data_IF_030005443393
#
_entry.id   IF_030005443393
#
_cell.length_a   1.000
_cell.length_b   1.000
_cell.length_c   1.000
_cell.angle_alpha   90.00
_cell.angle_beta   90.00
_cell.angle_gamma   90.00
#
_symmetry.space_group_name_H-M   'P 1'
#
loop_
_entity.id
_entity.type
_entity.pdbx_description
1 polymer ?
#
# COMPACT_ATOMS: atom_id res chain seq x y z
N UNK A 1 1.79 -25.48 18.43
CA UNK A 1 1.85 -25.29 17.07
C UNK A 1 1.99 -24.72 16.34
N UNK A 2 2.38 -23.81 14.97
CA UNK A 2 2.24 -22.71 14.20
C UNK A 2 1.42 -23.26 12.82
N UNK A 3 0.51 -24.55 12.68
CA UNK A 3 -0.26 -25.00 11.67
C UNK A 3 -1.41 -23.61 11.54
N UNK A 4 -1.06 -22.49 10.17
CA UNK A 4 -1.55 -22.04 10.44
C UNK A 4 -2.09 -20.37 9.85
N UNK A 5 -0.81 -19.59 10.25
CA UNK A 5 -0.35 -18.03 9.48
C UNK A 5 -0.10 -17.57 8.22
N UNK A 6 -1.11 -18.62 7.50
CA UNK A 6 -1.15 -17.60 6.20
C UNK A 6 -1.79 -16.72 5.70
N UNK A 7 -1.59 -15.27 6.92
CA UNK A 7 -2.73 -14.45 7.36
C UNK A 7 -2.12 -13.40 5.93
N UNK A 8 -3.32 -12.04 5.90
CA UNK A 8 -3.18 -10.83 5.19
C UNK A 8 -1.98 -9.97 5.92
N UNK A 9 -0.91 -9.76 5.12
CA UNK A 9 0.12 -8.94 5.78
C UNK A 9 -0.22 -7.29 4.99
N UNK A 10 0.13 -6.32 6.25
CA UNK A 10 -0.22 -5.02 5.40
C UNK A 10 1.40 -4.90 5.15
N UNK A 11 1.31 -4.01 4.06
CA UNK A 11 2.42 -3.66 3.26
C UNK A 11 2.03 -2.14 3.65
N UNK A 12 2.91 -1.17 3.91
CA UNK A 12 3.50 0.15 4.36
C UNK A 12 4.26 0.75 3.71
N UNK A 13 3.84 1.74 2.82
CA UNK A 13 5.23 2.17 1.90
C UNK A 13 4.34 3.84 1.11
N UNK A 14 5.32 4.52 0.03
CA UNK A 14 5.11 5.82 -0.16
C UNK A 14 4.56 5.20 -2.00
N UNK A 15 3.48 5.58 -2.34
CA UNK A 15 3.63 5.21 -3.86
C UNK A 15 4.42 5.92 -4.67
N UNK A 16 4.78 5.58 -5.53
CA UNK A 16 5.80 5.41 -6.26
C UNK A 16 5.59 5.41 -7.89
N UNK A 17 6.02 6.19 -8.91
CA UNK A 17 5.78 6.50 -10.47
C UNK A 17 4.01 6.67 -10.32
N UNK A 18 3.81 6.20 -11.83
CA UNK A 18 2.04 6.56 -12.24
C UNK A 18 1.26 5.50 -11.89
N UNK A 19 0.32 5.48 -11.04
CA UNK A 19 -1.09 4.56 -10.80
C UNK A 19 -1.44 4.30 -12.18
N UNK A 20 -1.82 3.02 -12.53
CA UNK A 20 -2.67 2.76 -14.08
C UNK A 20 -3.73 1.63 -14.29
N UNK A 21 -4.48 1.68 -14.86
CA UNK A 21 -6.20 0.96 -15.01
C UNK A 21 -6.94 1.72 -13.52
N UNK A 22 -7.70 0.76 -13.75
CA UNK A 22 -9.07 1.42 -12.89
C UNK A 22 -9.17 -0.10 -11.75
N UNK A 23 -9.50 0.28 -10.79
CA UNK A 23 -9.62 -0.31 -9.46
C UNK A 23 -11.89 -1.31 -9.72
N UNK A 24 -11.92 -0.75 -10.32
CA UNK A 24 -12.87 -1.34 -10.86
C UNK A 24 -13.39 -2.59 -11.65
N UNK A 25 -12.24 -2.84 -12.66
CA UNK A 25 -11.73 -3.52 -13.58
C UNK A 25 -11.34 -4.74 -13.35
N UNK A 26 -11.56 -5.90 -14.05
CA UNK A 26 -10.87 -7.28 -13.85
C UNK A 26 -9.44 -6.83 -13.70
N UNK A 27 -9.03 -5.75 -14.55
CA UNK A 27 -7.22 -5.36 -14.17
C UNK A 27 -7.52 -4.83 -12.78
N UNK A 28 -7.59 -4.47 -11.82
CA UNK A 28 -7.37 -3.89 -10.96
C UNK A 28 -6.86 -2.26 -11.43
N UNK A 29 -6.56 -1.82 -10.24
CA UNK A 29 -5.48 -0.52 -10.64
C UNK A 29 -3.96 -0.98 -10.11
N UNK A 30 -3.10 -0.61 -10.91
CA UNK A 30 -1.81 -1.27 -10.44
C UNK A 30 -1.08 0.11 -10.18
N UNK A 31 -0.37 -0.10 -9.31
CA UNK A 31 0.64 1.03 -8.74
C UNK A 31 1.76 0.21 -8.24
N UNK A 32 3.16 0.98 -7.91
CA UNK A 32 4.22 0.14 -6.93
C UNK A 32 4.10 1.15 -6.10
N UNK A 33 4.75 0.78 -5.09
CA UNK A 33 5.13 1.46 -3.63
C UNK A 33 6.78 1.14 -3.18
N UNK A 34 7.22 2.11 -2.80
CA UNK A 34 8.78 1.87 -1.66
C UNK A 34 8.37 1.98 -0.86
N UNK A 35 9.33 1.06 0.41
CA UNK A 35 9.20 1.26 1.85
C UNK A 35 9.81 3.05 2.24
N UNK A 36 9.21 3.43 3.40
CA UNK A 36 9.09 4.66 4.14
C UNK A 36 10.74 4.58 4.67
N UNK A 37 11.29 4.45 4.29
CA UNK A 37 12.64 4.89 5.30
C UNK A 37 14.31 4.32 4.76
N UNK A 38 14.45 3.52 3.16
CA UNK A 38 15.23 3.26 2.62
C UNK A 38 15.24 3.84 0.83
N UNK A 39 16.41 5.05 1.10
CA UNK A 39 16.39 5.74 -0.81
C UNK A 39 16.12 5.04 -1.83
N UNK A 40 17.26 3.76 -1.31
CA UNK A 40 17.12 2.26 -2.35
C UNK A 40 16.62 1.13 -2.32
N UNK A 41 15.13 1.50 -1.68
CA UNK A 41 14.14 0.64 -1.17
C UNK A 41 13.67 0.02 -2.74
N UNK A 42 13.47 -1.68 -2.72
CA UNK A 42 12.78 -2.52 -3.42
C UNK A 42 11.48 -1.73 -3.91
N UNK A 43 10.98 -1.80 -5.11
CA UNK A 43 9.64 -1.36 -5.59
C UNK A 43 8.71 -2.39 -6.11
N UNK A 44 7.81 -2.26 -5.07
CA UNK A 44 6.98 -3.56 -4.98
C UNK A 44 5.60 -2.88 -5.66
N UNK A 45 5.46 -4.14 -7.01
CA UNK A 45 4.33 -3.88 -7.44
C UNK A 45 2.93 -4.27 -6.61
N UNK A 46 2.10 -3.73 -7.17
CA UNK A 46 0.79 -3.70 -6.28
C UNK A 46 -0.67 -3.67 -7.09
N UNK A 47 -1.48 -4.65 -7.63
CA UNK A 47 -2.20 -4.99 -7.92
C UNK A 47 -3.79 -4.60 -6.82
N UNK A 48 -4.62 -3.60 -7.05
CA UNK A 48 -5.54 -3.01 -6.16
C UNK A 48 -7.03 -3.70 -6.69
N UNK A 49 -7.98 -3.34 -6.05
CA UNK A 49 -9.69 -3.71 -6.28
C UNK A 49 -10.49 -3.21 -5.38
N UNK A 50 -11.43 -2.01 -5.90
CA UNK A 50 -12.35 -1.44 -4.50
C UNK A 50 -11.95 0.29 -4.79
N UNK A 51 -12.52 0.44 -3.93
CA UNK A 51 -12.68 1.97 -3.56
C UNK A 51 -11.16 2.63 -3.31
N UNK A 52 -10.84 3.49 -4.24
CA UNK A 52 -9.52 4.21 -4.00
C UNK A 52 -9.95 5.81 -3.25
N UNK A 53 -9.09 5.87 -2.00
CA UNK A 53 -8.95 7.34 -1.47
C UNK A 53 -9.15 8.31 -2.42
N UNK A 54 -9.55 9.69 -2.02
CA UNK A 54 -9.48 10.62 -3.32
C UNK A 54 -7.95 11.18 -3.35
N UNK A 55 -7.36 10.94 -1.79
CA UNK A 55 -6.42 11.88 -1.27
C UNK A 55 -5.08 10.67 -2.16
N UNK A 56 -5.28 9.55 -2.72
CA UNK A 56 -4.64 8.43 -2.74
C UNK A 56 -4.11 8.98 -4.83
N UNK A 57 -2.24 9.43 -4.44
CA UNK A 57 -1.74 9.83 -5.89
C UNK A 57 0.09 9.20 -5.70
N UNK A 58 0.74 9.48 -6.78
CA UNK A 58 1.89 9.26 -6.49
C UNK A 58 2.38 10.24 -5.29
N UNK A 59 3.61 9.64 -4.64
CA UNK A 59 3.70 10.31 -3.25
C UNK A 59 2.88 10.22 -1.78
N UNK A 60 1.84 9.78 -2.06
CA UNK A 60 0.85 9.46 -1.20
C UNK A 60 1.88 8.43 -0.08
N UNK A 61 1.70 8.37 1.16
CA UNK A 61 2.00 7.77 2.05
C UNK A 61 0.95 6.64 2.10
N UNK A 62 0.85 4.89 1.81
CA UNK A 62 -0.61 4.33 2.16
C UNK A 62 0.26 2.97 2.96
N UNK A 63 -1.20 2.42 3.24
CA UNK A 63 -1.37 1.44 4.02
C UNK A 63 -2.16 0.37 3.19
N UNK A 64 -1.76 -0.87 3.33
CA UNK A 64 -2.62 -2.06 2.28
C UNK A 64 -2.24 -3.24 2.52
N UNK A 65 -3.55 -4.05 3.46
CA UNK A 65 -3.47 -5.43 3.12
C UNK A 65 -3.10 -6.34 1.70
N UNK A 66 -2.74 -7.28 2.06
CA UNK A 66 -2.90 -8.38 1.05
C UNK A 66 -1.94 -9.43 0.95
N UNK A 67 -1.34 -10.37 0.38
CA UNK A 67 -0.58 -11.08 -0.15
C UNK A 67 0.22 -11.33 -0.96
N UNK A 68 1.66 -11.29 -1.34
CA UNK A 68 2.52 -11.69 -1.99
C UNK A 68 2.35 -13.06 -3.04
N UNK A 69 2.17 -12.35 -4.42
CA UNK A 69 1.82 -13.96 -5.34
C UNK A 69 3.03 -13.28 -6.43
N UNK A 70 3.76 -14.67 -6.76
CA UNK A 70 4.75 -14.42 -8.00
C UNK A 70 5.28 -13.07 -7.94
N UNK A 71 5.83 -12.70 -6.84
CA UNK A 71 6.18 -11.21 -7.41
C UNK A 71 5.44 -9.84 -7.17
N UNK A 72 3.87 -9.82 -7.11
CA UNK A 72 3.15 -8.93 -7.13
C UNK A 72 2.27 -9.01 -5.59
N UNK A 73 2.53 -8.10 -5.37
CA UNK A 73 1.36 -7.97 -3.86
C UNK A 73 -0.03 -7.58 -4.46
N UNK A 74 -0.72 -8.89 -3.70
CA UNK A 74 -2.38 -8.92 -4.33
C UNK A 74 -3.16 -7.82 -3.07
N UNK A 75 -3.44 -7.11 -3.21
CA UNK A 75 -3.88 -6.31 -2.08
C UNK A 75 -5.33 -6.99 -2.19
N UNK A 76 -6.04 -6.73 -0.59
CA UNK A 76 -7.18 -7.09 -0.08
C UNK A 76 -7.92 -6.07 -0.97
N UNK A 77 -9.24 -6.39 -1.52
CA UNK A 77 -10.37 -5.36 -1.59
C UNK A 77 -10.93 -4.36 -0.70
N UNK A 78 -11.02 -3.18 -0.56
CA UNK A 78 -10.96 -2.00 0.16
C UNK A 78 -10.29 -1.99 1.20
N UNK A 79 -9.10 -2.46 0.93
CA UNK A 79 -7.91 -2.07 2.26
C UNK A 79 -7.34 -1.34 1.94
N UNK A 80 -7.45 0.08 0.82
CA UNK A 80 -6.53 0.95 0.85
C UNK A 80 -6.69 1.85 1.82
N UNK A 81 -5.47 2.14 2.32
CA UNK A 81 -5.60 3.40 3.47
C UNK A 81 -4.40 4.68 2.47
N UNK A 82 -4.97 5.49 3.09
CA UNK A 82 -3.95 6.96 2.35
C UNK A 82 -3.80 7.19 3.62
N UNK A 83 -2.78 7.54 4.23
CA UNK A 83 -2.11 8.16 5.61
C UNK A 83 -2.05 10.39 4.53
N UNK A 84 -2.75 10.83 5.92
CA UNK A 84 -3.02 12.31 5.57
C UNK A 84 -1.91 12.57 6.29
N UNK A 85 -0.93 13.82 5.62
CA UNK A 85 0.31 14.56 6.35
C UNK A 85 -0.48 14.91 7.45
N UNK A 86 -1.11 15.28 7.79
CA UNK A 86 -1.66 16.09 9.20
C UNK A 86 -1.83 15.24 10.58
N UNK A 87 -1.61 14.03 10.61
CA UNK A 87 -1.70 13.48 11.27
C UNK A 87 -0.18 13.06 12.18
N UNK A 88 0.60 13.36 11.63
CA UNK A 88 2.25 13.86 12.46
C UNK A 88 2.12 14.62 13.42
N UNK A 89 0.48 15.57 13.53
CA UNK A 89 1.00 16.37 14.60
C UNK A 89 0.59 15.81 15.69
N UNK A 90 1.33 15.12 16.33
CA UNK A 90 1.51 14.48 17.69
C UNK A 90 1.97 13.12 17.81
N UNK A 91 3.44 13.39 17.70
CA UNK A 91 3.81 12.48 19.03
C UNK A 91 5.48 12.28 18.96
N UNK A 92 5.83 13.74 18.79
CA UNK A 92 6.71 13.67 18.90
C UNK A 92 7.34 14.91 20.38
N UNK A 93 7.31 14.09 21.60
CA UNK A 93 8.41 13.82 22.83
C UNK A 93 7.93 12.99 23.11
N UNK A 94 8.81 12.07 24.44
CA UNK A 94 10.23 12.22 24.70
C UNK A 94 10.71 13.27 25.17
N UNK A 95 10.15 14.24 26.15
CA UNK A 95 10.67 14.45 27.67
C UNK A 95 9.92 14.23 28.47
#
# INVERSE_FOLDING_TARGET
TLAGHTGDVALVGKVVGSPRGNAHTDGGLRFRIKDIGRATAARVPVVYHGSVPDLFKTGSDITVDGRLRNGVFVAKRDSLITKCPDHYAGKSSKT
#
